data_IF_036912765690
#
_entry.id   IF_036912765690
#
_cell.length_a   1.000
_cell.length_b   1.000
_cell.length_c   1.000
_cell.angle_alpha   90.00
_cell.angle_beta   90.00
_cell.angle_gamma   90.00
#
_symmetry.space_group_name_H-M   'P 1'
#
loop_
_entity.id
_entity.type
_entity.pdbx_description
1 polymer ?
#
# COMPACT_ATOMS: atom_id res chain seq x y z
N UNK A 1 -3.44 -32.47 -17.63
CA UNK A 1 -3.18 -31.84 -16.71
C UNK A 1 -3.08 -30.19 -17.29
N UNK A 2 -3.92 -29.74 -17.56
CA UNK A 2 -3.91 -28.06 -18.25
C UNK A 2 -3.01 -27.02 -17.01
N UNK A 3 -1.92 -27.27 -18.04
CA UNK A 3 -0.92 -25.82 -17.23
C UNK A 3 -1.44 -25.19 -17.43
N UNK A 4 -1.97 -23.81 -16.34
CA UNK A 4 -2.34 -22.45 -17.01
C UNK A 4 -1.69 -21.69 -16.01
N UNK A 5 -0.99 -21.00 -15.72
CA UNK A 5 -0.23 -20.19 -14.90
C UNK A 5 0.11 -19.07 -15.53
N UNK A 6 -0.55 -18.69 -16.82
CA UNK A 6 -0.18 -16.66 -16.81
C UNK A 6 -0.29 -16.15 -15.72
N UNK A 7 0.13 -16.06 -14.79
CA UNK A 7 0.36 -14.92 -13.75
C UNK A 7 1.38 -14.15 -14.56
N UNK A 8 -0.03 -12.74 -14.89
CA UNK A 8 0.88 -11.34 -15.29
C UNK A 8 1.94 -10.94 -14.10
N UNK A 9 3.28 -11.27 -14.81
CA UNK A 9 4.36 -11.01 -13.63
C UNK A 9 4.25 -9.67 -13.33
N UNK A 10 3.90 -8.77 -14.45
CA UNK A 10 3.90 -7.43 -13.89
C UNK A 10 3.02 -7.08 -13.35
N UNK A 11 1.69 -7.38 -13.19
CA UNK A 11 0.84 -7.11 -12.78
C UNK A 11 0.81 -7.18 -11.34
N UNK A 12 1.43 -8.25 -10.35
CA UNK A 12 2.09 -9.07 -9.75
C UNK A 12 3.18 -8.02 -9.16
N UNK A 13 4.31 -7.67 -9.89
CA UNK A 13 5.02 -6.30 -9.12
C UNK A 13 4.44 -4.91 -8.83
N UNK A 14 3.51 -4.91 -9.85
CA UNK A 14 2.53 -3.56 -9.53
C UNK A 14 1.65 -3.90 -8.27
N UNK A 15 1.42 -4.53 -7.99
CA UNK A 15 0.40 -4.87 -6.65
C UNK A 15 1.76 -5.17 -5.41
N UNK A 16 2.65 -5.76 -5.71
CA UNK A 16 3.98 -5.41 -4.51
C UNK A 16 4.35 -4.25 -4.15
N UNK A 17 4.59 -3.33 -5.27
CA UNK A 17 5.28 -1.96 -5.35
C UNK A 17 3.87 -1.31 -4.86
N UNK A 18 2.75 -1.42 -5.29
CA UNK A 18 1.72 -0.99 -4.31
C UNK A 18 1.60 -1.26 -2.46
N UNK A 19 1.86 -2.43 -2.70
CA UNK A 19 2.07 -3.00 -0.79
C UNK A 19 3.13 -1.53 -0.46
N UNK A 20 4.34 -1.85 -0.99
CA UNK A 20 5.74 -1.25 -0.66
C UNK A 20 5.12 0.52 -0.59
N UNK A 21 4.50 1.02 -1.09
CA UNK A 21 4.36 2.59 -0.71
C UNK A 21 2.86 2.44 0.08
N UNK A 22 2.07 1.45 0.31
CA UNK A 22 1.29 1.54 1.59
C UNK A 22 1.99 1.46 3.02
N UNK A 23 2.55 0.28 3.05
CA UNK A 23 3.31 -0.29 4.07
C UNK A 23 4.92 0.72 4.69
N UNK A 24 4.87 1.08 3.91
CA UNK A 24 6.26 2.02 4.18
C UNK A 24 5.81 3.39 4.90
N UNK A 25 4.67 4.24 4.17
CA UNK A 25 4.43 5.17 4.46
C UNK A 25 3.54 4.80 5.63
N UNK A 26 2.92 4.16 6.05
CA UNK A 26 2.36 4.57 7.81
C UNK A 26 3.35 4.08 8.65
N UNK A 27 4.10 2.83 8.20
CA UNK A 27 5.37 2.33 9.33
C UNK A 27 6.05 3.89 9.65
N UNK A 28 6.65 4.56 8.90
CA UNK A 28 7.52 5.51 8.79
C UNK A 28 6.71 7.28 10.07
N UNK A 29 5.08 7.35 9.42
CA UNK A 29 4.43 7.93 9.89
C UNK A 29 4.36 7.38 11.43
N UNK A 30 4.36 6.31 11.71
CA UNK A 30 3.91 5.61 13.45
C UNK A 30 2.68 5.35 13.57
N UNK A 31 2.17 4.92 12.29
CA UNK A 31 0.67 4.68 11.91
C UNK A 31 1.28 3.00 12.08
N UNK A 32 1.98 2.15 13.45
CA UNK A 32 2.00 0.92 13.27
C UNK A 32 0.44 -0.24 13.33
N UNK A 33 -0.43 0.42 13.62
CA UNK A 33 -1.62 -0.72 13.40
C UNK A 33 -2.35 -0.29 11.82
N UNK A 34 -2.13 0.79 11.61
CA UNK A 34 -2.67 0.59 10.00
C UNK A 34 -1.45 -0.02 9.08
N UNK A 35 -0.46 0.25 9.36
CA UNK A 35 0.91 -0.87 8.36
C UNK A 35 0.69 -2.14 8.84
N UNK A 36 0.33 -2.44 9.81
CA UNK A 36 -0.06 -4.26 10.14
C UNK A 36 -1.13 -4.60 9.48
N UNK A 37 -2.14 -3.82 9.20
CA UNK A 37 -3.20 -3.98 8.28
C UNK A 37 -3.24 -4.01 7.10
N UNK A 38 -2.51 -3.11 6.86
CA UNK A 38 -1.96 -3.31 5.24
C UNK A 38 -1.11 -4.61 4.76
N UNK A 39 -0.31 -5.08 5.68
CA UNK A 39 0.36 -5.79 5.81
C UNK A 39 -0.92 -7.41 5.31
N UNK A 40 -1.71 -6.96 6.36
CA UNK A 40 -2.51 -8.32 6.59
C UNK A 40 -3.50 -8.93 4.93
N UNK A 41 -3.85 -7.33 4.79
CA UNK A 41 -4.80 -7.24 3.67
C UNK A 41 -3.97 -7.85 2.56
N UNK A 42 -2.60 -7.13 2.35
CA UNK A 42 -2.11 -7.77 0.85
C UNK A 42 -1.53 -9.33 1.35
N UNK A 43 -1.27 -9.87 1.92
CA UNK A 43 -0.97 -11.05 2.61
C UNK A 43 -2.17 -11.81 2.17
N UNK A 44 -3.18 -11.79 2.37
CA UNK A 44 -4.57 -12.12 2.10
C UNK A 44 -4.70 -12.15 0.14
N UNK A 45 -4.49 -10.96 -0.02
CA UNK A 45 -4.21 -11.01 -1.83
C UNK A 45 -3.93 -11.79 -2.43
N UNK A 46 -2.62 -11.57 -2.20
CA UNK A 46 -0.92 -12.29 -3.10
C UNK A 46 -1.14 -13.77 -2.70
N UNK A 47 -1.73 -14.21 -1.18
CA UNK A 47 -1.68 -15.70 -0.58
C UNK A 47 -0.37 -15.47 -0.55
N UNK A 48 0.25 -14.64 0.02
CA UNK A 48 1.71 -14.94 0.88
C UNK A 48 1.60 -14.85 2.11
N UNK A 49 2.40 -15.41 3.13
CA UNK A 49 2.31 -15.09 4.69
C UNK A 49 3.23 -13.59 4.54
N UNK A 50 2.96 -13.05 5.66
CA UNK A 50 3.20 -11.66 5.92
C UNK A 50 4.32 -11.46 6.13
N UNK A 51 5.49 -12.24 6.30
CA UNK A 51 6.90 -12.26 7.03
C UNK A 51 7.14 -11.97 5.78
N UNK A 52 7.15 -12.94 4.56
CA UNK A 52 7.56 -13.18 2.72
C UNK A 52 7.29 -12.25 2.25
N UNK A 53 6.27 -11.43 2.39
CA UNK A 53 6.15 -9.82 2.18
C UNK A 53 7.29 -9.00 3.09
N UNK A 54 7.48 -8.93 4.16
CA UNK A 54 8.12 -7.96 4.68
C UNK A 54 9.68 -8.22 4.67
N UNK A 55 9.96 -9.36 3.89
CA UNK A 55 11.01 -10.04 3.85
C UNK A 55 11.73 -9.43 2.65
N UNK A 56 10.43 -9.54 1.74
CA UNK A 56 10.87 -8.91 0.35
C UNK A 56 11.42 -7.95 -0.12
N UNK A 57 10.62 -6.84 1.10
CA UNK A 57 11.41 -5.49 1.32
C UNK A 57 12.21 -5.18 2.06
N UNK A 58 12.62 -5.82 3.14
CA UNK A 58 13.70 -5.99 4.48
C UNK A 58 15.36 -5.79 3.22
N UNK A 59 14.90 -7.19 2.84
CA UNK A 59 16.08 -7.26 1.72
C UNK A 59 16.28 -6.65 0.71
N UNK A 60 15.58 -5.77 0.37
CA UNK A 60 15.98 -4.44 -0.31
C UNK A 60 17.07 -3.90 -0.13
N UNK A 61 17.62 -2.65 -0.94
CA UNK A 61 18.93 -2.12 -0.82
C UNK A 61 18.64 -1.05 0.39
N UNK A 62 19.11 -1.60 1.35
CA UNK A 62 19.40 -0.08 3.11
C UNK A 62 19.62 1.56 2.20
N UNK A 63 20.20 1.80 1.28
CA UNK A 63 20.20 2.99 0.94
C UNK A 63 19.03 3.47 -0.28
N UNK A 64 18.16 2.70 -0.53
CA UNK A 64 16.56 3.08 -1.01
C UNK A 64 15.80 3.04 0.07
N UNK A 65 15.84 2.36 1.10
CA UNK A 65 15.82 2.83 2.50
C UNK A 65 15.21 3.80 3.65
N UNK A 66 16.65 4.14 3.12
CA UNK A 66 17.41 5.59 3.94
C UNK A 66 16.54 6.53 3.56
N UNK A 67 16.82 6.17 1.85
CA UNK A 67 16.34 7.95 1.14
C UNK A 67 14.80 7.87 1.08
N UNK A 68 13.97 6.55 1.20
CA UNK A 68 12.29 6.74 1.01
C UNK A 68 12.00 7.38 2.72
N UNK A 69 12.75 6.50 4.31
CA UNK A 69 12.33 7.60 5.61
C UNK A 69 12.21 8.87 4.70
N UNK A 70 13.88 9.45 4.24
CA UNK A 70 13.80 10.65 4.26
C UNK A 70 13.06 11.50 3.77
N UNK A 71 12.37 11.08 2.32
CA UNK A 71 11.79 11.36 2.14
C UNK A 71 9.60 11.48 2.49
N UNK A 72 9.73 10.72 2.98
CA UNK A 72 8.43 10.34 3.50
C UNK A 72 8.64 11.19 4.68
N UNK A 73 9.08 11.82 5.57
CA UNK A 73 9.49 12.58 7.03
C UNK A 73 9.63 13.56 6.54
N UNK A 74 10.03 14.18 5.57
CA UNK A 74 10.43 15.56 4.83
C UNK A 74 8.36 15.92 4.56
N UNK A 75 7.60 14.88 4.37
CA UNK A 75 6.37 15.19 3.36
C UNK A 75 5.19 15.42 4.98
N UNK A 76 4.42 16.08 4.77
CA UNK A 76 3.04 16.16 5.41
C UNK A 76 2.58 15.05 5.27
N UNK A 77 2.05 14.36 6.65
CA UNK A 77 1.76 13.25 7.32
C UNK A 77 0.31 13.14 5.97
N UNK A 78 -0.59 14.40 5.89
CA UNK A 78 -2.09 14.11 5.11
C UNK A 78 -1.50 13.74 3.77
N UNK A 79 -0.57 14.30 3.31
CA UNK A 79 0.26 14.10 1.88
C UNK A 79 0.55 12.99 1.63
N UNK A 80 1.35 11.94 2.78
CA UNK A 80 1.82 10.62 2.88
C UNK A 80 0.58 9.34 2.66
N UNK A 81 -0.79 9.91 3.41
CA UNK A 81 -1.60 9.08 3.81
C UNK A 81 -2.26 9.26 2.65
N UNK A 82 -2.76 10.55 1.99
CA UNK A 82 -3.05 10.48 0.31
C UNK A 82 -2.63 9.74 -0.81
N UNK A 83 -1.31 9.39 -0.22
CA UNK A 83 -0.44 8.31 -1.32
C UNK A 83 -0.84 7.18 -1.18
N UNK A 84 -1.14 6.55 0.02
CA UNK A 84 -1.41 5.09 0.59
C UNK A 84 -2.64 4.96 -0.51
N UNK A 85 -3.71 5.96 -0.11
CA UNK A 85 -4.74 5.37 -0.58
C UNK A 85 -5.03 5.40 -2.43
N UNK A 86 -4.21 6.22 -2.52
CA UNK A 86 -4.01 6.19 -4.40
C UNK A 86 -3.55 4.38 -4.66
N UNK A 87 -2.57 4.81 -3.57
CA UNK A 87 -2.00 2.55 -4.19
C UNK A 87 -3.20 1.46 -4.01
N UNK A 88 -3.83 1.91 -2.92
CA UNK A 88 -5.16 1.19 -2.98
C UNK A 88 -6.39 1.10 -4.01
N UNK A 89 -5.97 2.62 -5.04
CA UNK A 89 -6.99 2.39 -5.88
C UNK A 89 -6.43 2.10 -6.89
N UNK A 90 -4.94 1.84 -7.39
CA UNK A 90 -4.49 1.32 -8.29
C UNK A 90 -4.34 0.22 -8.19
N UNK A 91 -4.06 -0.54 -7.35
CA UNK A 91 -4.51 -1.84 -6.88
C UNK A 91 -6.12 -2.57 -6.99
N UNK A 92 -6.85 -1.28 -6.67
CA UNK A 92 -8.20 -2.07 -6.91
C UNK A 92 -8.27 -2.08 -8.59
N UNK A 93 -7.89 -1.14 -9.43
CA UNK A 93 -7.99 -0.89 -10.66
C UNK A 93 -7.85 -2.34 -11.65
N UNK A 94 -6.29 -2.98 -10.85
CA UNK A 94 -5.71 -4.21 -11.60
C UNK A 94 -5.76 -5.67 -11.32
N UNK A 95 -6.57 -5.46 -9.78
CA UNK A 95 -7.81 -5.96 -9.61
C UNK A 95 -8.81 -6.57 -10.60
N UNK A 96 -9.61 -5.13 -11.07
CA UNK A 96 -10.50 -5.19 -11.70
C UNK A 96 -10.17 -6.02 -13.41
N UNK A 97 -9.01 -5.40 -13.62
CA UNK A 97 -8.38 -5.46 -14.88
C UNK A 97 -8.30 -7.07 -15.13
N UNK A 98 -8.06 -7.48 -13.80
CA UNK A 98 -7.94 -9.15 -14.00
C UNK A 98 -9.31 -9.87 -13.88
N UNK A 99 -10.16 -9.65 -13.95
CA UNK A 99 -11.29 -10.25 -13.67
C UNK A 99 -11.68 -10.17 -11.83
N UNK A 100 -10.87 -10.07 -10.77
CA UNK A 100 -10.89 -10.16 -9.60
C UNK A 100 -11.77 -8.76 -9.37
N UNK A 101 -13.05 -8.57 -9.83
CA UNK A 101 -13.90 -7.35 -9.49
C UNK A 101 -14.59 -7.40 -8.20
N UNK A 102 -14.75 -8.49 -7.41
CA UNK A 102 -15.07 -8.01 -6.13
C UNK A 102 -13.86 -7.72 -5.18
N UNK A 103 -12.41 -8.05 -4.94
CA UNK A 103 -11.74 -7.92 -4.37
C UNK A 103 -11.07 -6.26 -4.85
N UNK A 104 -11.33 -6.13 -6.07
CA UNK A 104 -10.64 -4.71 -6.37
C UNK A 104 -11.74 -3.74 -5.91
N UNK A 105 -13.55 -4.51 -5.59
CA UNK A 105 -14.31 -3.27 -4.66
C UNK A 105 -13.77 -2.84 -3.48
N UNK A 106 -13.86 -4.07 -2.57
CA UNK A 106 -13.29 -4.02 -1.40
C UNK A 106 -12.15 -3.01 -1.04
N UNK A 107 -11.12 -3.29 -2.56
CA UNK A 107 -9.99 -1.76 -2.19
C UNK A 107 -10.65 -0.96 -2.48
N UNK A 108 -11.38 -0.71 -3.05
CA UNK A 108 -11.58 0.84 -3.33
C UNK A 108 -12.26 1.45 -2.29
N UNK A 109 -12.76 0.67 -1.71
CA UNK A 109 -13.62 0.77 -0.39
C UNK A 109 -12.61 1.43 0.58
N UNK A 110 -11.47 0.35 1.02
CA UNK A 110 -10.43 1.01 1.66
C UNK A 110 -9.34 2.43 1.31
N UNK A 111 -9.25 2.03 0.14
CA UNK A 111 -9.11 3.82 -0.79
C UNK A 111 -9.45 5.02 -0.32
N UNK A 112 -11.24 4.63 -0.25
CA UNK A 112 -12.06 5.64 0.16
C UNK A 112 -12.06 5.83 1.78
N UNK A 113 -11.88 4.94 2.46
CA UNK A 113 -11.70 5.23 4.12
C UNK A 113 -10.05 5.57 4.21
N UNK A 114 -9.12 4.97 3.43
CA UNK A 114 -7.61 5.86 3.75
C UNK A 114 -8.04 7.59 3.51
N UNK A 115 -8.64 7.61 2.26
CA UNK A 115 -8.87 9.18 1.61
C UNK A 115 -9.21 10.15 2.62
N UNK A 116 -10.19 9.63 3.46
CA UNK A 116 -11.05 10.23 4.70
C UNK A 116 -10.28 10.14 5.46
N UNK A 117 -9.12 9.81 6.48
CA UNK A 117 -8.16 9.68 7.18
C UNK A 117 -7.44 11.10 6.41
N UNK A 118 -6.92 10.61 5.29
CA UNK A 118 -6.15 11.79 4.89
C UNK A 118 -6.58 13.36 4.91
N UNK A 119 -8.07 13.42 4.71
CA UNK A 119 -8.51 14.67 4.56
C UNK A 119 -8.70 15.20 5.89
N UNK A 120 -8.68 14.29 6.97
CA UNK A 120 -8.81 14.67 8.81
C UNK A 120 -7.91 14.91 8.44
N UNK A 121 -6.37 14.67 8.87
CA UNK A 121 -5.05 14.99 8.72
C UNK A 121 -4.89 16.30 8.24
N UNK A 122 -5.28 16.52 7.04
CA UNK A 122 -4.91 17.57 6.42
C UNK A 122 -5.57 18.97 7.49
N UNK A 123 -7.01 18.75 7.93
CA UNK A 123 -7.77 19.93 8.19
C UNK A 123 -6.63 20.13 9.63
N UNK A 124 -6.41 18.88 10.29
CA UNK A 124 -5.21 18.69 11.93
C UNK A 124 -4.22 19.82 11.24
N UNK A 125 -3.89 19.51 10.22
CA UNK A 125 -2.52 20.10 9.68
C UNK A 125 -2.18 21.54 9.40
N UNK A 126 -3.50 21.74 9.14
CA UNK A 126 -4.05 23.38 8.59
C UNK A 126 -4.53 24.26 10.01
N UNK A 127 -4.92 23.57 10.75
CA UNK A 127 -5.50 24.23 11.91
C UNK A 127 -4.31 24.19 13.08
N UNK A 128 -3.03 23.77 12.52
CA UNK A 128 -1.87 23.97 13.78
C UNK A 128 -1.20 24.79 13.00
N UNK A 129 -1.12 25.61 12.20
CA UNK A 129 -0.21 27.01 11.53
C UNK A 129 -0.55 27.88 11.69
#
# INVERSE_FOLDING_TARGET
MPSSSNHDTWKEEEILDNFKQGFVRFYYKGFRAEASEVCQIYSNLLELPQETLTDHFKNEDEAEWARLKKRIQSKKTSESVWTISRSFSDTAEVLIQCGRHEEGKQFYVYAKHVQKLAEALYAEEENRK
#
